data_IF_723944987226
#
_entry.id   IF_723944987226
#
_cell.length_a   1.000
_cell.length_b   1.000
_cell.length_c   1.000
_cell.angle_alpha   90.00
_cell.angle_beta   90.00
_cell.angle_gamma   90.00
#
_symmetry.space_group_name_H-M   'P 1'
#
loop_
_entity.id
_entity.type
_entity.pdbx_description
1 polymer ?
#
# COMPACT_ATOMS: atom_id res chain seq x y z
N UNK A 1 -22.32 29.15 48.02
CA UNK A 1 -22.11 28.58 46.48
C UNK A 1 -20.88 29.54 46.02
N UNK A 2 -19.76 28.69 46.46
CA UNK A 2 -18.41 29.52 45.50
C UNK A 2 -18.00 28.88 44.32
N UNK A 3 -18.13 29.86 43.23
CA UNK A 3 -17.33 29.53 41.81
C UNK A 3 -16.37 29.14 41.63
N UNK A 4 -15.73 27.89 41.33
CA UNK A 4 -14.49 27.90 40.96
C UNK A 4 -14.78 26.92 39.73
N UNK A 5 -14.93 27.15 38.69
CA UNK A 5 -14.48 27.22 37.44
C UNK A 5 -12.71 27.28 37.36
N UNK A 6 -12.18 26.43 37.62
CA UNK A 6 -10.85 26.19 37.44
C UNK A 6 -10.21 25.53 36.19
N UNK A 7 -10.24 25.77 35.12
CA UNK A 7 -8.86 25.72 34.31
C UNK A 7 -8.71 24.15 33.53
N UNK A 8 -9.61 23.45 32.39
CA UNK A 8 -9.22 23.07 31.11
C UNK A 8 -7.81 23.98 31.19
N UNK A 9 -6.57 22.75 31.53
CA UNK A 9 -5.08 23.06 30.98
C UNK A 9 -5.55 22.86 29.63
N UNK A 10 -5.75 23.19 28.74
CA UNK A 10 -5.74 22.70 26.75
C UNK A 10 -3.73 23.03 26.98
N UNK A 11 -3.47 21.28 27.30
CA UNK A 11 -2.08 20.67 26.58
C UNK A 11 -2.79 20.13 25.44
N UNK A 12 -2.39 21.60 24.57
CA UNK A 12 -1.94 21.43 23.43
C UNK A 12 -0.96 19.86 22.89
N UNK A 13 -1.05 19.00 22.85
CA UNK A 13 -0.27 17.97 22.57
C UNK A 13 0.62 18.60 21.55
N UNK A 14 1.75 19.03 21.57
CA UNK A 14 2.15 19.60 20.62
C UNK A 14 2.85 18.51 19.21
N UNK A 15 1.81 18.44 18.08
CA UNK A 15 2.19 17.28 17.38
C UNK A 15 3.97 17.47 16.31
N UNK A 16 4.49 19.25 16.63
CA UNK A 16 5.73 19.12 15.87
C UNK A 16 6.77 19.06 16.48
N UNK A 17 7.07 18.31 17.53
CA UNK A 17 8.41 17.57 18.08
C UNK A 17 9.10 16.38 17.47
N UNK A 18 8.98 16.15 16.76
CA UNK A 18 9.58 15.41 15.85
C UNK A 18 8.53 15.11 13.94
N UNK A 19 7.74 16.02 13.75
CA UNK A 19 7.29 16.34 12.56
C UNK A 19 8.32 16.88 11.37
N UNK A 20 9.47 17.23 11.50
CA UNK A 20 10.44 17.81 10.47
C UNK A 20 11.31 16.42 9.71
N UNK A 21 11.18 15.49 9.99
CA UNK A 21 11.91 14.87 9.36
C UNK A 21 10.67 13.73 8.15
N UNK A 22 9.36 14.19 8.38
CA UNK A 22 8.30 13.54 7.48
C UNK A 22 7.86 14.64 6.36
N UNK A 23 8.85 15.42 6.09
CA UNK A 23 8.84 16.22 4.85
C UNK A 23 8.95 15.04 3.80
N UNK A 24 7.45 14.28 3.45
CA UNK A 24 7.24 13.38 2.59
C UNK A 24 8.12 13.28 1.27
N UNK A 25 8.80 12.93 1.07
CA UNK A 25 9.38 12.69 -0.10
C UNK A 25 8.54 12.56 -1.05
N UNK A 26 8.80 13.51 -2.22
CA UNK A 26 7.48 13.68 -3.29
C UNK A 26 7.08 12.14 -3.37
N UNK A 27 5.70 12.06 -2.84
CA UNK A 27 4.61 10.66 -3.24
C UNK A 27 4.92 10.47 -4.38
N UNK A 28 5.72 9.66 -4.29
CA UNK A 28 6.02 8.94 -6.68
C UNK A 28 4.58 8.70 -6.63
N UNK A 29 3.95 9.08 -7.76
CA UNK A 29 2.28 8.16 -8.41
C UNK A 29 3.29 6.64 -8.33
N UNK A 30 2.56 5.82 -7.57
CA UNK A 30 2.23 4.56 -7.52
C UNK A 30 2.35 4.50 -9.07
N UNK A 31 3.00 3.37 -9.61
CA UNK A 31 2.37 2.93 -10.81
C UNK A 31 1.05 1.93 -10.93
N UNK A 32 0.54 2.39 -11.66
CA UNK A 32 -0.67 1.95 -11.90
C UNK A 32 -0.82 0.12 -12.73
N UNK A 33 -1.50 -0.91 -12.03
CA UNK A 33 -1.19 -2.13 -12.39
C UNK A 33 -2.54 -2.31 -13.09
N UNK A 34 -2.61 -2.53 -14.45
CA UNK A 34 -3.14 -3.33 -15.41
C UNK A 34 -4.30 -4.79 -14.81
N UNK A 35 -4.96 -4.65 -15.18
CA UNK A 35 -5.93 -5.95 -15.07
C UNK A 35 -5.52 -6.95 -16.14
N UNK A 36 -4.61 -8.08 -15.50
CA UNK A 36 -3.74 -8.26 -17.15
C UNK A 36 -4.73 -10.03 -17.43
N UNK A 37 -5.68 -10.47 -16.01
CA UNK A 37 -6.45 -11.42 -16.11
C UNK A 37 -7.41 -11.28 -17.28
N UNK A 38 -8.18 -9.99 -17.67
CA UNK A 38 -8.76 -9.60 -18.87
C UNK A 38 -8.34 -9.69 -20.29
N UNK A 39 -6.96 -10.06 -19.93
CA UNK A 39 -6.28 -9.91 -21.60
C UNK A 39 -6.72 -11.52 -22.02
N UNK A 40 -6.92 -12.62 -20.95
CA UNK A 40 -7.21 -14.04 -21.19
C UNK A 40 -8.67 -14.14 -22.19
N UNK A 41 -9.51 -12.92 -21.65
CA UNK A 41 -10.61 -13.02 -22.67
C UNK A 41 -10.46 -12.78 -24.42
N UNK A 42 -10.96 -13.95 -24.87
CA UNK A 42 -10.58 -13.59 -26.27
C UNK A 42 -10.75 -12.26 -27.04
N UNK A 43 -12.07 -11.60 -26.76
CA UNK A 43 -12.66 -10.47 -27.12
C UNK A 43 -12.02 -8.93 -26.65
N UNK A 44 -11.36 -8.93 -25.59
CA UNK A 44 -10.31 -8.02 -24.89
C UNK A 44 -9.40 -8.08 -25.66
N UNK A 45 -8.35 -9.41 -25.88
CA UNK A 45 -7.23 -9.12 -26.27
C UNK A 45 -7.52 -9.27 -27.78
N UNK A 46 -8.63 -9.45 -28.75
CA UNK A 46 -8.30 -9.12 -30.19
C UNK A 46 -8.70 -7.19 -30.03
N UNK A 47 -9.97 -6.81 -29.26
CA UNK A 47 -9.90 -5.46 -29.27
C UNK A 47 -8.50 -4.25 -28.88
N UNK A 48 -7.96 -4.82 -28.26
CA UNK A 48 -6.43 -4.87 -28.16
C UNK A 48 -5.70 -4.80 -29.15
N UNK A 49 -5.25 -6.05 -29.42
CA UNK A 49 -4.35 -6.03 -30.64
C UNK A 49 -4.76 -5.22 -32.26
N UNK A 50 -6.38 -4.43 -32.30
CA UNK A 50 -6.23 -4.02 -33.24
C UNK A 50 -6.48 -2.14 -33.10
N UNK A 51 -6.77 -2.24 -32.00
CA UNK A 51 -6.69 -0.88 -31.52
C UNK A 51 -5.06 -0.47 -31.78
N UNK A 52 -3.71 -1.47 -31.16
CA UNK A 52 -2.53 -1.24 -31.26
C UNK A 52 -2.12 -1.24 -32.57
N UNK A 53 -2.72 -2.22 -33.46
CA UNK A 53 -2.52 -1.92 -35.35
C UNK A 53 -3.05 -0.37 -35.65
N UNK A 54 -4.06 -0.02 -35.35
CA UNK A 54 -5.05 1.38 -35.64
C UNK A 54 -3.83 2.30 -35.25
N UNK A 55 -2.71 2.41 -34.16
CA UNK A 55 -1.91 3.43 -33.77
C UNK A 55 -1.44 3.44 -34.49
N UNK A 56 -0.37 2.19 -34.59
CA UNK A 56 0.93 1.67 -35.50
C UNK A 56 0.48 2.26 -36.90
N UNK A 57 -0.43 2.38 -37.40
CA UNK A 57 -0.63 2.28 -38.86
C UNK A 57 -1.17 3.86 -39.21
N UNK A 58 -1.70 4.61 -37.90
CA UNK A 58 -1.84 5.76 -38.42
C UNK A 58 -0.82 6.71 -37.84
N UNK A 59 0.34 6.56 -37.48
CA UNK A 59 1.80 6.72 -37.29
C UNK A 59 2.56 6.98 -38.62
N UNK A 60 2.57 5.52 -39.34
CA UNK A 60 2.97 5.42 -40.62
C UNK A 60 3.39 6.84 -41.49
N UNK A 61 3.09 7.58 -41.32
CA UNK A 61 2.70 8.37 -41.98
C UNK A 61 3.15 10.78 -41.36
N UNK A 62 4.03 10.50 -40.26
CA UNK A 62 4.48 11.49 -39.96
C UNK A 62 5.98 11.70 -39.91
N UNK A 63 6.16 12.81 -40.69
CA UNK A 63 7.45 13.00 -39.41
C UNK A 63 7.73 13.62 -38.73
N UNK A 64 8.07 13.42 -37.46
CA UNK A 64 8.30 13.30 -36.23
C UNK A 64 9.81 13.11 -35.28
N UNK A 65 9.99 14.02 -34.66
CA UNK A 65 11.43 13.27 -34.22
C UNK A 65 11.11 12.30 -33.25
N UNK A 66 12.41 10.93 -33.26
CA UNK A 66 11.84 9.83 -32.79
C UNK A 66 11.77 9.91 -31.10
N UNK A 67 12.29 10.29 -30.28
CA UNK A 67 11.91 10.97 -29.31
C UNK A 67 10.08 11.06 -28.90
N UNK A 68 9.82 11.95 -29.41
CA UNK A 68 8.49 12.23 -29.41
C UNK A 68 7.41 11.57 -29.82
N UNK A 69 7.97 10.37 -30.95
CA UNK A 69 6.85 9.39 -31.12
C UNK A 69 7.20 8.72 -30.08
N UNK A 70 8.09 7.83 -29.64
CA UNK A 70 8.09 7.13 -28.01
C UNK A 70 7.19 7.74 -27.51
N UNK A 71 7.19 9.13 -26.81
CA UNK A 71 6.33 9.17 -25.68
C UNK A 71 5.01 9.17 -26.23
N UNK A 72 4.47 9.47 -27.02
CA UNK A 72 3.06 9.49 -27.80
C UNK A 72 2.75 8.20 -28.07
N UNK A 73 3.56 7.20 -28.17
CA UNK A 73 3.27 5.71 -28.47
C UNK A 73 2.99 5.33 -27.10
N UNK A 74 3.62 5.29 -26.13
CA UNK A 74 3.55 5.02 -24.57
C UNK A 74 2.37 5.50 -24.65
N UNK A 75 1.75 7.14 -24.30
CA UNK A 75 0.55 7.19 -23.99
C UNK A 75 -0.41 6.87 -24.61
N UNK A 76 -0.52 6.53 -26.01
CA UNK A 76 -1.76 6.20 -26.56
C UNK A 76 -1.41 4.52 -26.44
N UNK A 77 -1.10 3.85 -26.09
CA UNK A 77 -0.89 2.43 -25.14
C UNK A 77 -1.59 2.80 -24.32
N UNK A 78 -0.75 3.42 -22.88
CA UNK A 78 -1.36 3.82 -21.67
C UNK A 78 -3.11 3.67 -21.96
N UNK A 79 -3.14 4.90 -22.23
CA UNK A 79 -4.54 5.04 -22.54
C UNK A 79 -5.65 4.11 -22.88
N UNK A 80 -5.39 3.17 -24.04
CA UNK A 80 -6.40 2.26 -24.55
C UNK A 80 -6.18 1.41 -23.73
N UNK A 81 -4.87 0.62 -22.90
CA UNK A 81 -4.48 -0.14 -21.68
C UNK A 81 -5.85 0.01 -20.79
N UNK A 82 -5.97 1.21 -20.29
CA UNK A 82 -7.01 1.92 -19.36
C UNK A 82 -8.12 1.57 -19.77
N UNK A 83 -8.72 1.97 -21.32
CA UNK A 83 -9.85 1.72 -21.51
C UNK A 83 -10.49 0.46 -21.48
N UNK A 84 -9.74 -0.52 -22.56
CA UNK A 84 -10.04 -1.81 -22.46
C UNK A 84 -9.41 -2.91 -21.13
N UNK A 85 -8.50 -2.71 -20.36
CA UNK A 85 -8.68 -3.80 -19.22
C UNK A 85 -9.02 -2.85 -17.83
N UNK A 86 -8.96 -1.80 -18.18
CA UNK A 86 -8.47 -0.70 -16.86
C UNK A 86 -7.61 -1.47 -15.99
N UNK A 87 -7.74 -0.57 -14.59
CA UNK A 87 -6.55 -1.06 -13.72
C UNK A 87 -7.03 -1.93 -12.72
N UNK A 88 -6.19 -2.28 -12.40
CA UNK A 88 -6.55 -3.39 -11.08
C UNK A 88 -6.72 -2.66 -9.64
N UNK A 89 -8.01 -2.72 -9.14
CA UNK A 89 -8.22 -1.94 -7.43
C UNK A 89 -7.45 -2.40 -6.57
N UNK A 90 -6.55 -1.28 -5.94
CA UNK A 90 -5.59 -1.76 -4.90
C UNK A 90 -6.01 -2.98 -3.76
N UNK A 91 -5.88 -4.24 -4.10
CA UNK A 91 -6.04 -5.33 -2.88
C UNK A 91 -5.96 -4.60 -1.44
N UNK A 92 -6.96 -4.35 -0.80
CA UNK A 92 -6.69 -4.36 0.47
C UNK A 92 -6.27 -5.76 1.18
N UNK A 93 -5.06 -5.56 1.84
CA UNK A 93 -3.78 -6.63 2.48
C UNK A 93 -4.39 -6.55 3.81
N UNK A 94 -5.75 -6.73 3.72
CA UNK A 94 -6.34 -6.97 5.20
C UNK A 94 -6.48 -8.25 5.63
N UNK A 95 -5.71 -9.40 4.57
CA UNK A 95 -5.24 -10.97 4.94
C UNK A 95 -5.44 -11.34 6.56
N UNK A 96 -3.85 -10.38 6.86
CA UNK A 96 -3.19 -10.39 8.45
C UNK A 96 -3.65 -9.60 9.13
N UNK A 97 -4.64 -8.67 8.66
CA UNK A 97 -5.08 -7.17 9.33
C UNK A 97 -6.09 -7.33 9.95
N UNK A 98 -6.88 -8.43 10.81
CA UNK A 98 -7.89 -9.01 11.53
C UNK A 98 -8.18 -8.20 12.84
N UNK A 99 -9.22 -7.94 13.58
CA UNK A 99 -10.03 -7.58 14.38
C UNK A 99 -9.12 -7.03 15.47
N UNK A 100 -8.55 -8.65 16.06
CA UNK A 100 -7.50 -8.82 16.78
C UNK A 100 -6.41 -7.60 16.62
N UNK A 101 -5.78 -8.10 15.58
CA UNK A 101 -4.47 -7.16 14.88
C UNK A 101 -4.96 -5.17 15.35
N UNK A 102 -6.05 -4.91 14.75
CA UNK A 102 -6.63 -3.94 15.20
C UNK A 102 -6.18 -3.34 16.77
N UNK A 103 -7.23 -4.09 17.63
CA UNK A 103 -7.29 -4.10 19.10
C UNK A 103 -5.68 -4.19 19.50
N UNK A 104 -4.89 -4.79 18.95
CA UNK A 104 -3.35 -5.16 19.98
C UNK A 104 -2.68 -3.80 19.62
N UNK A 105 -3.07 -3.09 18.61
CA UNK A 105 -2.35 -2.15 18.03
C UNK A 105 -2.96 -0.63 18.78
N UNK A 106 -4.32 -0.65 19.19
CA UNK A 106 -4.56 0.18 19.30
C UNK A 106 -4.28 0.16 21.00
N UNK A 107 -4.07 -1.00 21.70
CA UNK A 107 -3.90 -0.96 23.11
C UNK A 107 -2.43 -0.25 23.14
N UNK A 108 -1.43 -0.62 22.14
CA UNK A 108 0.20 -0.82 22.34
C UNK A 108 -0.29 1.13 22.42
N UNK A 109 -0.49 1.34 21.32
CA UNK A 109 -0.94 3.36 20.83
C UNK A 109 -1.76 3.95 22.50
N UNK A 110 -2.55 3.24 23.10
CA UNK A 110 -2.93 3.84 24.25
C UNK A 110 -1.66 3.89 25.37
N UNK A 111 -1.17 2.03 25.69
CA UNK A 111 -0.18 2.37 26.63
C UNK A 111 0.91 3.37 26.30
N UNK A 112 1.62 3.22 24.82
CA UNK A 112 2.46 4.49 25.00
C UNK A 112 2.12 6.10 25.10
N UNK A 113 0.46 5.95 24.96
CA UNK A 113 0.09 7.95 25.47
C UNK A 113 0.11 7.59 27.05
N UNK A 114 -0.32 6.67 27.47
CA UNK A 114 -0.41 6.75 29.21
C UNK A 114 1.03 6.35 29.50
N UNK A 115 1.88 6.57 29.20
CA UNK A 115 3.81 6.13 29.51
C UNK A 115 4.36 7.37 28.69
N UNK A 116 3.54 8.09 27.82
CA UNK A 116 4.55 9.40 27.36
C UNK A 116 3.91 10.69 28.69
N UNK A 117 2.65 10.26 29.17
CA UNK A 117 1.99 11.56 30.10
C UNK A 117 2.95 11.69 31.46
N UNK A 118 2.74 10.52 31.80
CA UNK A 118 3.75 10.12 33.09
C UNK A 118 4.36 8.64 32.78
N UNK A 119 5.82 8.96 32.68
CA UNK A 119 7.05 7.62 33.00
C UNK A 119 6.61 7.05 34.37
N UNK A 120 6.54 5.90 34.42
CA UNK A 120 6.94 5.08 35.61
C UNK A 120 6.99 3.78 35.04
N UNK A 121 7.44 3.34 36.06
CA UNK A 121 8.22 1.92 36.24
C UNK A 121 6.94 0.82 35.60
N UNK A 122 5.64 0.59 35.70
CA UNK A 122 4.89 0.00 36.07
C UNK A 122 4.35 0.09 34.45
N UNK A 123 3.63 1.83 33.87
CA UNK A 123 3.80 1.94 32.76
C UNK A 123 4.37 1.47 31.53
N UNK A 124 6.18 1.50 31.85
CA UNK A 124 6.93 1.00 30.78
C UNK A 124 6.71 -0.28 30.85
N UNK A 125 6.87 -1.04 32.04
CA UNK A 125 6.54 -2.50 31.82
C UNK A 125 5.18 -2.92 31.00
N UNK A 126 3.81 -2.17 31.53
CA UNK A 126 2.88 -2.42 30.37
C UNK A 126 3.06 -2.04 28.48
N UNK A 127 3.97 -1.20 28.47
CA UNK A 127 4.24 -0.75 27.16
C UNK A 127 4.71 -1.72 26.50
N UNK A 128 5.70 -1.98 27.33
CA UNK A 128 6.54 -3.27 26.65
C UNK A 128 5.90 -4.73 26.13
N UNK A 129 5.05 -4.87 27.38
CA UNK A 129 4.04 -6.21 26.87
C UNK A 129 3.27 -5.86 25.94
N UNK A 130 2.89 -4.69 25.81
CA UNK A 130 1.16 -4.26 24.71
C UNK A 130 1.94 -4.07 23.50
N UNK A 131 3.49 -3.49 23.16
CA UNK A 131 4.61 -3.92 22.35
C UNK A 131 4.59 -5.11 21.37
N UNK A 132 5.53 -6.30 22.87
CA UNK A 132 5.18 -7.67 22.68
C UNK A 132 3.88 -8.08 21.77
N UNK A 133 2.57 -7.60 21.65
CA UNK A 133 1.98 -8.45 21.64
C UNK A 133 1.56 -8.45 20.09
N UNK A 134 1.63 -6.89 19.89
CA UNK A 134 1.16 -5.68 18.58
C UNK A 134 2.17 -6.84 17.03
N UNK A 135 2.80 -7.77 17.39
CA UNK A 135 4.15 -8.43 16.40
C UNK A 135 3.12 -9.14 15.62
N UNK A 136 1.88 -9.30 15.55
CA UNK A 136 1.06 -10.11 14.62
C UNK A 136 2.18 -10.52 12.88
N UNK A 137 1.64 -9.21 12.62
CA UNK A 137 2.46 -9.14 11.17
C UNK A 137 3.84 -9.93 11.02
N UNK A 138 4.79 -10.07 11.95
CA UNK A 138 5.92 -10.76 12.02
C UNK A 138 5.39 -12.15 11.94
N UNK A 139 4.38 -13.00 12.78
CA UNK A 139 3.70 -14.26 12.34
C UNK A 139 3.63 -14.71 10.93
N UNK A 140 2.94 -14.01 10.86
CA UNK A 140 2.00 -14.06 9.49
C UNK A 140 3.03 -13.83 8.09
N UNK A 141 3.99 -13.17 8.21
CA UNK A 141 5.01 -13.29 7.38
C UNK A 141 6.08 -14.30 7.17
N UNK A 142 6.20 -14.82 8.33
CA UNK A 142 6.99 -16.14 8.31
C UNK A 142 6.62 -17.73 8.44
N UNK A 143 4.71 -17.49 8.33
CA UNK A 143 4.03 -18.63 7.49
C UNK A 143 4.32 -18.70 6.80
N UNK A 144 3.96 -17.55 5.86
CA UNK A 144 4.17 -17.27 4.39
C UNK A 144 5.75 -17.57 3.75
N UNK A 145 6.76 -17.53 4.42
CA UNK A 145 7.66 -17.77 4.03
C UNK A 145 8.06 -19.14 4.38
N UNK A 146 7.46 -19.90 5.25
CA UNK A 146 7.37 -21.53 5.39
C UNK A 146 6.41 -21.85 4.16
N UNK A 147 5.64 -21.37 3.97
CA UNK A 147 4.49 -21.68 3.01
C UNK A 147 5.45 -22.36 1.32
N UNK A 148 6.16 -20.33 1.05
CA UNK A 148 7.06 -20.69 -0.26
C UNK A 148 8.40 -21.23 -0.48
N UNK A 149 9.10 -21.75 1.27
CA UNK A 149 9.85 -22.85 1.39
C UNK A 149 9.43 -24.09 0.82
N UNK A 150 7.85 -24.78 1.44
CA UNK A 150 7.24 -25.99 0.82
C UNK A 150 7.21 -25.94 -0.32
N UNK A 151 6.95 -24.79 -0.97
CA UNK A 151 6.05 -24.89 -2.27
C UNK A 151 7.20 -24.85 -3.28
N UNK A 152 8.84 -24.88 -2.90
CA UNK A 152 9.89 -24.51 -3.37
C UNK A 152 10.72 -26.05 -3.29
N UNK A 153 10.05 -26.32 -2.00
CA UNK A 153 10.54 -28.46 -2.08
C UNK A 153 9.46 -29.36 -3.17
N UNK A 154 8.59 -28.65 -3.17
CA UNK A 154 7.42 -29.89 -4.07
C UNK A 154 7.71 -29.02 -5.45
N UNK A 155 8.48 -28.24 -6.12
CA UNK A 155 8.90 -27.96 -7.52
C UNK A 155 7.65 -27.11 -8.17
N UNK A 156 6.59 -26.15 -7.20
CA UNK A 156 5.63 -25.56 -7.16
C UNK A 156 6.06 -24.32 -7.18
N UNK A 157 7.14 -23.73 -8.50
CA UNK A 157 7.84 -22.54 -8.07
C UNK A 157 6.70 -21.25 -8.90
N UNK A 158 5.72 -21.94 -9.58
CA UNK A 158 4.42 -21.27 -10.31
C UNK A 158 3.59 -20.76 -9.16
N UNK A 159 3.55 -21.20 -7.84
CA UNK A 159 2.30 -21.09 -6.59
C UNK A 159 3.69 -19.95 -5.47
N UNK A 160 4.84 -20.39 -5.62
CA UNK A 160 5.77 -19.94 -4.51
C UNK A 160 5.84 -18.31 -4.71
N UNK A 161 5.75 -17.24 -5.80
CA UNK A 161 5.43 -16.22 -6.68
C UNK A 161 4.37 -15.55 -7.05
N UNK A 162 3.25 -16.44 -6.86
CA UNK A 162 1.98 -16.22 -7.39
C UNK A 162 1.10 -15.07 -6.42
#
# INVERSE_FOLDING_TARGET
MLLYKSVAHDFQYDPHRCKISCQRSKQYEKCKKFNIDKITESDKREAFQNKIKEINDNRANKEVMVEGIWVDFKAAIITEADGILGCQEKQDNTEWFDEECGESINLKNKKYMEYMERPSRARNEAYKEARKKAHKKRAFLNEQLLQMEEDFKNNKTRNAFG
#
